data_IF_993521415227
#
_entry.id   IF_993521415227
#
_cell.length_a   1.000
_cell.length_b   1.000
_cell.length_c   1.000
_cell.angle_alpha   90.00
_cell.angle_beta   90.00
_cell.angle_gamma   90.00
#
_symmetry.space_group_name_H-M   'P 1'
#
loop_
_entity.id
_entity.type
_entity.pdbx_description
1 polymer ?
#
# COMPACT_ATOMS: atom_id res chain seq x y z
N UNK A 1 -2.55 9.45 30.62
CA UNK A 1 -3.49 8.23 29.93
C UNK A 1 -3.68 9.06 28.59
N UNK A 2 -4.21 9.95 28.38
CA UNK A 2 -4.48 10.22 27.13
C UNK A 2 -3.78 10.54 26.22
N UNK A 3 -2.53 11.03 26.48
CA UNK A 3 -1.36 10.64 25.70
C UNK A 3 -0.95 9.25 24.71
N UNK A 4 -1.21 8.73 25.79
CA UNK A 4 -1.06 7.02 25.32
C UNK A 4 -2.26 6.26 24.40
N UNK A 5 -3.14 6.54 24.99
CA UNK A 5 -4.44 6.63 24.30
C UNK A 5 -4.38 7.48 22.37
N UNK A 6 -3.83 8.02 22.74
CA UNK A 6 -3.76 8.68 21.25
C UNK A 6 -2.50 8.13 20.55
N UNK A 7 -1.37 7.64 21.21
CA UNK A 7 -0.46 7.19 20.29
C UNK A 7 -0.84 5.46 19.71
N UNK A 8 -1.88 5.32 20.71
CA UNK A 8 -1.94 3.23 20.65
C UNK A 8 -3.03 3.40 19.30
N UNK A 9 -3.98 4.78 19.60
CA UNK A 9 -4.98 4.62 18.59
C UNK A 9 -3.89 5.21 16.88
N UNK A 10 -3.06 5.74 16.66
CA UNK A 10 -2.31 6.16 15.61
C UNK A 10 -1.48 5.59 15.12
N UNK A 11 -0.74 4.13 15.95
CA UNK A 11 -0.11 3.33 15.95
C UNK A 11 -1.12 1.68 15.31
N UNK A 12 -2.43 1.78 15.48
CA UNK A 12 -2.93 0.80 15.42
C UNK A 12 -3.35 -0.27 16.51
N UNK A 13 -1.95 -0.10 17.75
CA UNK A 13 -1.67 -1.22 18.53
C UNK A 13 -2.62 -1.58 19.98
N UNK A 14 -3.38 -2.61 20.15
CA UNK A 14 -4.69 -3.06 20.98
C UNK A 14 -3.88 -2.72 22.48
N UNK A 15 -2.07 -2.68 22.96
CA UNK A 15 -1.95 -2.80 24.14
C UNK A 15 -1.36 -1.50 24.75
N UNK A 16 -1.96 -0.59 25.42
CA UNK A 16 -0.91 0.50 26.23
C UNK A 16 0.33 0.37 26.59
N UNK A 17 0.71 -0.59 26.84
CA UNK A 17 1.89 -1.01 28.16
C UNK A 17 3.02 -1.22 26.35
N UNK A 18 4.09 -0.40 26.56
CA UNK A 18 5.11 -0.66 25.77
C UNK A 18 5.36 0.21 24.65
N UNK A 19 4.09 1.48 24.29
CA UNK A 19 3.87 2.39 23.34
C UNK A 19 5.30 3.03 22.90
N UNK A 20 5.54 3.53 24.27
CA UNK A 20 7.08 4.20 24.26
C UNK A 20 7.83 3.90 23.40
N UNK A 21 8.58 2.42 23.92
CA UNK A 21 9.40 1.97 23.40
C UNK A 21 9.45 1.64 22.01
N UNK A 22 7.96 1.19 21.74
CA UNK A 22 7.46 1.37 20.35
C UNK A 22 7.79 2.26 19.47
N UNK A 23 7.61 3.34 19.55
CA UNK A 23 7.78 5.19 19.20
C UNK A 23 9.31 4.80 19.20
N UNK A 24 9.97 4.94 19.90
CA UNK A 24 11.45 4.79 19.96
C UNK A 24 12.19 4.13 18.92
N UNK A 25 11.51 2.78 19.12
CA UNK A 25 12.18 1.75 17.78
C UNK A 25 11.59 2.64 16.45
N UNK A 26 10.49 2.86 16.70
CA UNK A 26 10.31 3.31 15.08
C UNK A 26 11.41 4.53 14.67
N UNK A 27 11.06 5.50 15.50
CA UNK A 27 12.22 6.65 15.21
C UNK A 27 13.43 6.20 14.67
N UNK A 28 14.30 5.70 15.73
CA UNK A 28 15.73 5.31 15.56
C UNK A 28 15.59 4.45 14.54
N UNK A 29 14.37 3.38 14.17
CA UNK A 29 15.58 2.77 12.92
C UNK A 29 14.36 3.37 11.40
N UNK A 30 13.69 4.07 11.72
CA UNK A 30 13.30 5.24 10.16
C UNK A 30 14.33 5.54 9.76
N UNK A 31 14.91 6.74 11.14
CA UNK A 31 16.58 7.15 10.59
C UNK A 31 17.53 6.39 9.94
N UNK A 32 17.81 4.97 10.70
CA UNK A 32 18.66 4.08 10.36
C UNK A 32 18.23 3.41 8.91
N UNK A 33 17.13 3.41 8.54
CA UNK A 33 16.88 2.79 7.06
C UNK A 33 16.69 3.86 5.97
N UNK A 34 16.36 5.11 6.50
CA UNK A 34 16.29 6.72 5.39
C UNK A 34 18.11 6.79 5.04
N UNK A 35 18.72 6.88 6.50
CA UNK A 35 20.01 6.97 6.02
C UNK A 35 20.80 5.84 5.36
N UNK A 36 20.44 4.62 5.37
CA UNK A 36 21.27 3.60 4.40
C UNK A 36 20.77 3.73 3.25
N UNK A 37 19.38 3.83 3.09
CA UNK A 37 18.85 4.01 1.66
C UNK A 37 19.55 5.66 1.51
N UNK A 38 20.25 6.53 1.74
CA UNK A 38 20.79 7.88 1.57
C UNK A 38 22.03 7.44 0.73
N UNK A 39 22.59 6.66 1.86
CA UNK A 39 24.29 6.62 1.54
C UNK A 39 23.85 5.26 0.12
N UNK A 40 23.08 4.57 0.10
CA UNK A 40 23.34 3.33 -1.52
C UNK A 40 22.56 4.39 -2.35
N UNK A 41 21.57 5.52 -2.75
CA UNK A 41 21.63 6.55 -3.40
C UNK A 41 22.42 7.48 -4.47
N UNK A 42 23.18 7.87 -2.57
CA UNK A 42 24.04 8.80 -2.98
C UNK A 42 25.40 8.50 -3.90
N UNK A 43 26.00 6.58 -3.96
CA UNK A 43 26.95 6.19 -4.65
C UNK A 43 26.38 6.99 -5.95
N UNK A 44 25.29 6.61 -6.67
CA UNK A 44 24.75 6.99 -8.32
C UNK A 44 24.23 8.22 -8.34
N UNK A 45 23.50 9.07 -7.40
CA UNK A 45 23.29 10.37 -7.61
C UNK A 45 24.42 11.69 -7.18
N UNK A 46 25.26 11.23 -6.67
CA UNK A 46 26.22 11.91 -6.59
C UNK A 46 27.17 12.09 -7.93
N UNK A 47 27.59 11.18 -8.45
CA UNK A 47 28.46 11.07 -9.56
C UNK A 47 27.54 12.24 -10.85
N UNK A 48 25.76 12.14 -11.02
CA UNK A 48 25.46 12.44 -11.86
C UNK A 48 24.99 13.57 -11.96
N UNK A 49 24.47 14.36 -10.44
CA UNK A 49 24.15 15.53 -10.17
C UNK A 49 25.17 16.74 -9.82
N UNK A 50 25.95 15.95 -9.44
CA UNK A 50 27.44 16.81 -8.17
C UNK A 50 26.67 16.47 -6.83
N UNK A 51 27.96 16.92 -6.10
CA UNK A 51 27.84 16.57 -4.73
C UNK A 51 26.53 17.19 -3.99
N UNK A 52 26.54 17.90 -3.84
CA UNK A 52 25.14 18.70 -3.00
C UNK A 52 23.97 18.78 -3.53
N UNK A 53 23.73 18.10 -4.54
CA UNK A 53 22.90 18.40 -4.99
C UNK A 53 22.33 16.61 -5.30
N UNK A 54 23.43 15.58 -5.41
CA UNK A 54 23.05 14.02 -5.53
C UNK A 54 22.72 13.77 -4.26
N UNK A 55 23.43 14.40 -3.11
CA UNK A 55 22.86 14.10 -1.84
C UNK A 55 21.52 14.58 -1.44
N UNK A 56 21.22 15.94 -1.14
CA UNK A 56 19.68 16.45 -1.43
C UNK A 56 19.18 15.64 -2.20
N UNK A 57 18.92 14.61 -3.64
CA UNK A 57 18.14 14.15 -4.16
C UNK A 57 18.51 12.54 -3.43
N UNK A 58 19.45 12.07 -3.14
CA UNK A 58 19.77 10.39 -2.23
C UNK A 58 18.62 10.72 -0.78
N UNK A 59 18.83 11.60 -0.02
CA UNK A 59 17.82 11.68 0.91
C UNK A 59 16.43 11.68 1.13
N UNK A 60 16.12 12.64 -0.25
CA UNK A 60 14.47 13.46 -0.85
C UNK A 60 14.10 11.76 -1.22
N UNK A 61 14.91 10.90 -1.77
CA UNK A 61 13.84 9.68 -2.19
C UNK A 61 14.16 8.68 -1.51
N UNK A 62 15.11 8.49 -0.23
CA UNK A 62 15.46 7.27 0.65
C UNK A 62 13.69 7.98 1.86
N UNK A 63 13.93 8.85 1.69
CA UNK A 63 12.52 9.30 3.05
C UNK A 63 11.44 8.94 2.54
N UNK A 64 11.25 10.06 0.94
CA UNK A 64 9.82 9.46 0.27
C UNK A 64 9.42 7.84 -0.07
N UNK A 65 10.50 6.86 -0.60
CA UNK A 65 10.52 5.70 -0.48
C UNK A 65 10.19 4.75 0.72
N UNK A 66 10.60 5.13 1.54
CA UNK A 66 10.35 4.48 3.42
C UNK A 66 9.08 4.82 3.68
N UNK A 67 8.77 6.57 3.33
CA UNK A 67 7.41 6.87 3.95
C UNK A 67 6.28 6.22 2.67
N UNK A 68 6.86 6.05 2.06
CA UNK A 68 5.81 5.25 1.02
C UNK A 68 5.09 6.72 0.32
N UNK A 69 5.15 7.63 -0.11
CA UNK A 69 4.53 9.01 -0.51
C UNK A 69 4.56 9.22 -1.93
N UNK A 70 5.74 8.73 -2.63
CA UNK A 70 5.63 8.57 -4.52
C UNK A 70 6.50 10.10 -4.81
N UNK A 71 6.65 10.90 -3.97
CA UNK A 71 7.41 11.90 -4.50
C UNK A 71 8.83 11.98 -4.96
N UNK A 72 9.50 12.11 -6.58
CA UNK A 72 10.55 12.12 -6.63
C UNK A 72 11.13 13.79 -7.15
N UNK A 73 12.34 13.91 -7.51
CA UNK A 73 12.84 15.01 -8.52
C UNK A 73 13.58 15.09 -9.19
N UNK A 74 12.93 13.42 -10.00
CA UNK A 74 13.51 13.46 -11.47
C UNK A 74 12.57 14.37 -12.59
N UNK A 75 11.82 14.60 -12.06
CA UNK A 75 11.21 15.59 -13.18
C UNK A 75 12.06 16.83 -13.47
N UNK A 76 13.17 17.24 -12.66
CA UNK A 76 14.31 17.78 -13.42
C UNK A 76 14.89 17.48 -14.98
N UNK A 77 15.14 16.14 -15.09
CA UNK A 77 15.65 15.74 -16.19
C UNK A 77 14.62 15.04 -17.04
N UNK A 78 13.26 14.73 -17.24
CA UNK A 78 12.71 14.77 -17.79
C UNK A 78 10.96 14.63 -17.47
N UNK A 79 10.21 15.45 -17.61
CA UNK A 79 8.73 15.62 -16.79
C UNK A 79 8.27 14.38 -16.89
N UNK A 80 7.69 14.27 -15.22
CA UNK A 80 6.99 12.84 -15.34
C UNK A 80 7.87 11.48 -15.28
N UNK A 81 9.30 11.93 -15.18
CA UNK A 81 10.15 10.35 -15.63
C UNK A 81 10.09 9.66 -14.39
N UNK A 82 9.77 10.13 -13.23
CA UNK A 82 10.40 9.43 -11.79
C UNK A 82 11.61 8.47 -12.01
N UNK A 83 11.56 7.16 -11.65
CA UNK A 83 12.79 6.21 -11.71
C UNK A 83 12.98 5.84 -13.42
N UNK A 84 11.97 6.66 -14.45
CA UNK A 84 12.28 5.49 -15.79
C UNK A 84 13.52 5.44 -16.27
N UNK A 85 14.62 6.43 -15.84
CA UNK A 85 15.35 6.62 -16.06
C UNK A 85 16.52 6.09 -15.61
N UNK A 86 16.19 4.83 -14.65
CA UNK A 86 16.72 4.26 -13.81
C UNK A 86 17.00 2.86 -13.68
N UNK A 87 15.90 2.09 -14.72
CA UNK A 87 14.89 0.84 -14.44
C UNK A 87 15.86 0.24 -14.93
N UNK A 88 17.21 0.44 -15.31
CA UNK A 88 18.01 -0.98 -15.51
C UNK A 88 18.98 -0.61 -14.21
N UNK A 89 19.22 0.09 -13.41
CA UNK A 89 20.18 0.06 -12.34
C UNK A 89 19.89 -0.82 -11.50
N UNK A 90 20.36 -1.87 -10.73
CA UNK A 90 20.00 -2.26 -9.74
C UNK A 90 19.87 -1.56 -8.21
N UNK A 91 21.10 -1.26 -7.97
CA UNK A 91 21.49 -0.47 -7.18
C UNK A 91 20.09 0.79 -6.85
N UNK A 92 19.78 1.35 -7.25
CA UNK A 92 18.48 2.32 -7.22
C UNK A 92 17.02 1.89 -7.23
N UNK A 93 16.75 1.03 -7.92
CA UNK A 93 15.47 0.39 -8.22
C UNK A 93 15.39 -0.84 -6.74
N UNK A 94 16.48 -1.84 -6.31
CA UNK A 94 16.38 -2.16 -5.33
C UNK A 94 16.53 -1.93 -3.76
N UNK A 95 17.08 0.09 -3.66
CA UNK A 95 17.17 0.25 -2.54
C UNK A 95 15.79 0.80 -2.59
N UNK A 96 15.53 1.35 -3.64
CA UNK A 96 13.59 2.09 -3.35
C UNK A 96 12.88 1.15 -2.77
N UNK A 97 12.54 -0.58 -3.77
CA UNK A 97 12.04 -1.37 -3.42
C UNK A 97 12.25 -1.80 -2.18
N UNK A 98 13.62 -1.86 -1.49
CA UNK A 98 13.69 -2.28 -0.07
C UNK A 98 12.75 -1.58 0.82
N UNK A 99 13.39 -0.08 0.99
CA UNK A 99 12.60 1.11 1.44
C UNK A 99 11.26 0.95 1.55
N UNK A 100 10.84 0.63 0.49
CA UNK A 100 9.07 0.61 0.72
C UNK A 100 8.68 -0.84 1.45
N UNK A 101 9.03 -1.59 0.69
CA UNK A 101 8.42 -2.94 1.16
C UNK A 101 8.83 -2.45 3.04
N UNK A 102 10.05 -2.12 3.44
CA UNK A 102 9.80 -2.08 5.11
C UNK A 102 9.46 -1.23 5.07
N UNK A 103 9.08 0.09 4.79
CA UNK A 103 8.15 1.09 5.34
C UNK A 103 6.96 0.46 5.99
N UNK A 104 6.47 0.20 4.34
CA UNK A 104 4.91 -0.81 4.17
C UNK A 104 4.50 -2.06 5.20
N UNK A 105 5.32 -2.98 5.99
CA UNK A 105 5.39 -3.97 6.59
C UNK A 105 4.67 -3.75 7.95
N UNK A 106 4.80 -2.77 8.06
CA UNK A 106 4.06 -2.28 9.27
C UNK A 106 5.00 -2.57 10.99
N UNK A 107 4.96 -1.71 11.51
CA UNK A 107 6.00 -1.55 13.26
C UNK A 107 5.75 -2.34 13.55
N UNK A 108 4.68 -3.17 13.95
CA UNK A 108 4.36 -4.64 14.47
C UNK A 108 4.78 -5.57 14.48
N UNK A 109 5.36 -5.35 12.85
CA UNK A 109 6.10 -6.13 12.19
C UNK A 109 7.39 -6.29 12.46
N UNK A 110 7.98 -4.84 13.37
CA UNK A 110 9.79 -4.75 12.91
C UNK A 110 9.90 -4.65 14.75
N UNK A 111 8.57 -4.47 15.49
CA UNK A 111 9.06 -4.54 17.27
C UNK A 111 8.82 -6.25 17.06
N UNK A 112 8.31 -7.13 16.64
CA UNK A 112 8.46 -8.32 16.56
C UNK A 112 9.70 -9.11 15.91
N UNK A 113 10.32 -8.75 15.27
CA UNK A 113 11.34 -8.62 14.87
C UNK A 113 12.69 -8.43 15.71
N UNK A 114 12.45 -7.04 16.54
CA UNK A 114 13.63 -6.70 17.05
C UNK A 114 13.61 -7.39 18.49
N UNK A 115 12.17 -7.91 18.96
CA UNK A 115 11.92 -9.27 20.08
C UNK A 115 12.48 -10.69 19.79
N UNK A 116 12.57 -11.14 18.74
CA UNK A 116 12.93 -11.78 18.88
C UNK A 116 14.72 -12.31 18.23
N UNK A 117 14.76 -10.81 18.17
CA UNK A 117 16.14 -11.24 17.50
C UNK A 117 16.73 -11.33 16.24
N UNK A 118 15.85 -11.15 15.47
CA UNK A 118 15.54 -11.56 13.61
C UNK A 118 15.51 -13.33 13.85
N UNK A 119 14.91 -14.15 14.42
CA UNK A 119 15.13 -15.39 14.49
C UNK A 119 13.19 -15.50 13.89
N UNK A 120 13.11 -15.48 12.56
CA UNK A 120 11.89 -15.50 11.34
C UNK A 120 11.29 -16.82 12.13
N UNK A 121 11.52 -18.26 12.74
CA UNK A 121 10.73 -19.06 13.64
C UNK A 121 10.25 -18.61 14.67
N UNK A 122 10.44 -17.74 15.51
CA UNK A 122 9.79 -17.56 16.40
C UNK A 122 8.59 -15.95 16.62
N UNK A 123 8.74 -15.56 15.27
CA UNK A 123 7.95 -14.63 14.94
C UNK A 123 6.43 -14.66 15.29
N UNK A 124 5.42 -14.36 15.76
CA UNK A 124 4.12 -13.65 15.74
C UNK A 124 3.27 -13.98 14.82
N UNK A 125 2.49 -14.82 14.89
CA UNK A 125 1.59 -15.08 13.70
C UNK A 125 1.07 -13.78 13.00
N UNK A 126 0.61 -13.11 13.50
CA UNK A 126 0.01 -11.64 12.18
C UNK A 126 1.35 -11.58 12.08
N UNK A 127 2.75 -11.65 11.87
CA UNK A 127 4.01 -10.96 11.50
C UNK A 127 4.20 -11.82 10.35
N UNK A 128 4.13 -13.33 10.86
CA UNK A 128 4.57 -14.50 9.59
C UNK A 128 3.50 -13.90 8.28
N UNK A 129 2.01 -14.35 9.12
CA UNK A 129 0.89 -13.95 7.49
C UNK A 129 1.31 -12.45 7.02
N UNK A 130 1.67 -11.41 7.64
CA UNK A 130 2.10 -9.88 6.96
C UNK A 130 3.10 -10.45 5.93
N UNK A 131 3.90 -10.89 6.43
CA UNK A 131 5.09 -10.78 5.60
C UNK A 131 5.00 -12.57 4.64
N UNK A 132 4.55 -12.78 4.80
CA UNK A 132 4.44 -14.33 3.28
C UNK A 132 3.14 -13.42 2.78
N UNK A 133 2.03 -12.83 2.93
CA UNK A 133 1.46 -12.37 1.96
C UNK A 133 1.66 -11.34 1.34
N UNK A 134 2.78 -10.47 1.52
CA UNK A 134 3.43 -9.16 1.40
C UNK A 134 4.44 -10.20 0.00
N UNK A 135 5.36 -10.70 0.61
CA UNK A 135 6.18 -11.79 -0.38
C UNK A 135 5.41 -12.62 -1.70
N UNK A 136 4.40 -13.07 -1.34
CA UNK A 136 3.24 -13.93 -2.38
C UNK A 136 2.68 -12.62 -3.50
N UNK A 137 2.12 -11.51 -2.72
CA UNK A 137 2.18 -10.79 -3.96
C UNK A 137 2.95 -10.07 -4.37
N UNK A 138 4.08 -9.40 -3.92
CA UNK A 138 5.14 -9.09 -4.83
C UNK A 138 5.75 -10.26 -6.04
N UNK A 139 5.87 -11.53 -5.90
CA UNK A 139 6.80 -12.91 -6.31
C UNK A 139 5.33 -12.46 -7.71
N UNK A 140 4.19 -12.93 -7.14
CA UNK A 140 2.85 -13.13 -8.46
C UNK A 140 2.55 -12.01 -8.64
N UNK A 141 2.87 -10.79 -8.53
CA UNK A 141 2.81 -9.44 -9.50
C UNK A 141 3.60 -9.43 -10.42
N UNK A 142 5.18 -9.23 -9.97
CA UNK A 142 6.45 -9.35 -10.70
C UNK A 142 6.49 -10.41 -11.75
N UNK A 143 5.85 -11.78 -11.50
CA UNK A 143 5.45 -13.05 -12.85
C UNK A 143 4.37 -12.55 -13.71
N UNK A 144 3.41 -12.11 -12.88
CA UNK A 144 2.50 -11.77 -13.88
C UNK A 144 3.22 -10.58 -14.67
N UNK A 145 3.57 -9.31 -14.34
CA UNK A 145 4.09 -8.14 -14.82
C UNK A 145 4.59 -8.54 -16.21
N UNK A 146 5.82 -9.83 -15.47
CA UNK A 146 7.05 -9.91 -16.19
C UNK A 146 6.49 -10.81 -17.51
N UNK A 147 5.22 -11.62 -17.77
CA UNK A 147 5.25 -12.30 -18.47
C UNK A 147 3.92 -11.45 -19.36
N UNK A 148 2.97 -10.66 -19.09
CA UNK A 148 2.29 -9.55 -19.79
C UNK A 148 2.78 -8.59 -20.43
N UNK A 149 3.71 -8.07 -19.39
CA UNK A 149 4.29 -6.44 -21.09
C UNK A 149 5.38 -7.11 -21.02
N UNK A 150 5.80 -7.71 -21.67
CA UNK A 150 6.89 -8.60 -22.55
C UNK A 150 6.97 -7.49 -23.79
N UNK A 151 5.28 -7.51 -24.54
CA UNK A 151 5.76 -6.81 -25.54
C UNK A 151 4.78 -5.08 -25.53
N UNK A 152 4.76 -5.04 -24.49
CA UNK A 152 3.95 -3.60 -24.21
C UNK A 152 4.93 -2.67 -23.20
N UNK A 153 4.62 -2.13 -22.16
CA UNK A 153 5.56 -0.84 -21.75
C UNK A 153 7.14 -1.55 -21.46
N UNK A 154 7.38 -2.70 -21.43
CA UNK A 154 8.76 -3.35 -21.54
C UNK A 154 9.15 -3.93 -22.29
N UNK A 155 8.70 -3.56 -23.30
CA UNK A 155 9.46 -3.72 -25.18
C UNK A 155 10.37 -3.43 -25.42
N UNK A 156 12.00 -3.99 -26.12
CA UNK A 156 13.02 -3.30 -26.22
C UNK A 156 13.78 -3.37 -25.05
N UNK A 157 13.21 -3.42 -23.41
CA UNK A 157 14.21 -3.69 -22.62
C UNK A 157 14.81 -5.12 -22.59
N UNK A 158 16.20 -5.14 -22.43
CA UNK A 158 17.11 -6.40 -21.66
C UNK A 158 16.84 -7.46 -20.71
N UNK A 159 17.18 -8.51 -20.96
CA UNK A 159 16.38 -9.18 -19.53
C UNK A 159 16.23 -8.90 -18.09
N UNK A 160 17.52 -8.29 -17.58
CA UNK A 160 17.75 -7.42 -16.40
C UNK A 160 16.68 -6.62 -16.33
N UNK A 161 17.02 -5.36 -16.82
CA UNK A 161 16.25 -4.31 -16.73
C UNK A 161 14.71 -4.67 -16.63
N UNK A 162 13.91 -5.91 -17.56
CA UNK A 162 12.57 -6.38 -17.20
C UNK A 162 12.29 -7.02 -15.95
N UNK A 163 13.29 -7.75 -15.68
CA UNK A 163 12.78 -8.55 -14.25
C UNK A 163 13.30 -7.36 -13.22
N UNK A 164 14.41 -6.69 -13.29
CA UNK A 164 13.88 -5.27 -12.19
C UNK A 164 12.60 -4.43 -12.27
N UNK A 165 12.13 -3.90 -13.66
CA UNK A 165 11.34 -3.22 -13.75
C UNK A 165 9.95 -4.15 -13.75
N UNK A 166 9.51 -5.49 -13.77
CA UNK A 166 8.82 -6.05 -13.41
C UNK A 166 8.60 -6.35 -11.93
N UNK A 167 9.76 -6.45 -11.14
CA UNK A 167 9.56 -6.67 -9.56
C UNK A 167 9.16 -5.36 -9.19
N UNK A 168 9.70 -3.85 -9.26
CA UNK A 168 9.38 -3.09 -9.25
C UNK A 168 8.19 -2.39 -9.66
N UNK A 169 7.48 -2.92 -10.92
CA UNK A 169 5.93 -2.64 -10.98
C UNK A 169 5.11 -3.64 -10.48
N UNK A 170 5.50 -4.48 -9.20
CA UNK A 170 4.80 -5.43 -8.11
C UNK A 170 4.97 -4.81 -6.84
N UNK A 171 5.71 -3.94 -6.86
CA UNK A 171 6.24 -3.11 -5.48
C UNK A 171 5.48 -2.04 -5.52
N UNK A 172 5.38 -0.78 -6.23
CA UNK A 172 5.04 -0.02 -6.25
C UNK A 172 3.79 0.32 -6.48
N UNK A 173 2.63 -0.43 -6.68
CA UNK A 173 1.09 -0.24 -6.37
C UNK A 173 0.79 -0.48 -5.01
N UNK A 174 1.68 -1.17 -3.96
CA UNK A 174 1.13 -1.08 -2.83
C UNK A 174 1.81 -0.09 -2.36
N UNK A 175 1.50 1.61 -2.34
CA UNK A 175 1.21 2.86 -2.02
C UNK A 175 3.07 3.37 -2.47
N UNK A 176 3.65 3.19 -3.47
CA UNK A 176 4.49 3.47 -3.26
C UNK A 176 5.16 5.20 -4.44
N UNK A 177 4.38 4.59 -5.46
CA UNK A 177 4.22 5.99 -6.30
C UNK A 177 4.92 5.81 -7.02
N UNK A 178 6.05 5.73 -7.24
CA UNK A 178 7.24 5.91 -8.14
C UNK A 178 7.47 4.85 -9.74
N UNK A 179 7.61 5.29 -10.58
CA UNK A 179 7.54 4.97 -11.95
C UNK A 179 8.89 4.40 -12.30
N UNK A 180 9.32 2.64 -12.82
CA UNK A 180 10.66 2.52 -14.07
C UNK A 180 9.98 2.30 -15.08
N UNK A 181 9.08 2.25 -15.26
CA UNK A 181 7.99 2.32 -16.57
C UNK A 181 6.81 3.03 -17.31
N UNK A 182 6.31 3.65 -18.17
CA UNK A 182 5.43 4.63 -18.10
C UNK A 182 4.25 4.14 -18.18
N UNK A 183 3.40 4.40 -17.36
CA UNK A 183 2.11 3.88 -16.71
C UNK A 183 1.15 4.01 -17.97
N UNK A 184 0.76 4.97 -18.56
CA UNK A 184 0.18 5.13 -19.79
C UNK A 184 0.53 3.80 -20.96
N UNK A 185 1.84 3.59 -20.97
CA UNK A 185 1.84 2.48 -22.00
C UNK A 185 1.58 1.06 -21.75
N UNK A 186 1.26 0.89 -20.34
CA UNK A 186 1.17 -0.56 -20.03
C UNK A 186 -0.30 -0.66 -20.50
N UNK A 187 -0.19 -2.30 -20.99
CA UNK A 187 -1.30 -3.10 -21.37
C UNK A 187 -2.96 -2.64 -20.59
N UNK A 188 -3.69 -3.00 -21.22
CA UNK A 188 -5.06 -2.85 -20.26
C UNK A 188 -4.84 -3.54 -19.31
N UNK A 189 -4.51 -5.12 -19.78
CA UNK A 189 -4.55 -6.34 -18.86
C UNK A 189 -3.20 -5.96 -17.73
N UNK A 190 -2.24 -5.03 -17.55
CA UNK A 190 -1.19 -4.29 -16.85
C UNK A 190 -1.94 -3.67 -15.92
N UNK A 191 -2.31 -2.24 -16.56
CA UNK A 191 -3.48 -2.02 -15.80
C UNK A 191 -4.65 -2.20 -14.68
N UNK A 192 -5.29 -3.50 -15.13
CA UNK A 192 -6.03 -3.94 -14.34
C UNK A 192 -5.15 -4.78 -13.42
N UNK A 193 -4.13 -5.10 -13.24
CA UNK A 193 -3.20 -5.55 -12.44
C UNK A 193 -2.86 -5.11 -11.35
N UNK A 194 -2.47 -3.41 -11.78
CA UNK A 194 -1.90 -2.58 -11.13
C UNK A 194 -2.95 -2.37 -10.31
N UNK A 195 -4.18 -2.07 -10.83
CA UNK A 195 -5.31 -1.40 -10.06
C UNK A 195 -5.97 -2.52 -8.68
N UNK A 196 -5.99 -3.85 -9.36
CA UNK A 196 -5.81 -4.72 -8.41
C UNK A 196 -5.17 -4.57 -7.19
N UNK A 197 -3.59 -4.45 -7.55
CA UNK A 197 -2.23 -4.24 -6.17
C UNK A 197 -2.75 -3.20 -5.63
N UNK A 198 -3.15 -2.19 -6.21
CA UNK A 198 -3.58 -0.75 -5.74
C UNK A 198 -4.21 -1.27 -4.47
N UNK A 199 -5.51 -1.58 -4.92
CA UNK A 199 -6.67 -1.95 -3.83
C UNK A 199 -6.27 -2.82 -2.65
N UNK A 200 -5.14 -3.34 -2.72
CA UNK A 200 -4.29 -4.37 -1.61
C UNK A 200 -3.50 -3.40 -1.31
N UNK A 201 -3.37 -2.78 0.08
CA UNK A 201 -2.56 -1.45 0.04
C UNK A 201 -1.38 -2.52 1.34
N UNK A 202 -0.63 -1.53 2.05
CA UNK A 202 0.43 -1.72 3.11
C UNK A 202 -0.12 -2.39 3.96
N UNK A 203 0.56 -3.25 5.22
CA UNK A 203 0.40 -3.61 6.32
C UNK A 203 -0.43 -2.66 7.59
N UNK A 204 -1.09 -3.26 8.37
CA UNK A 204 -1.73 -2.41 9.58
C UNK A 204 -0.44 -1.83 10.19
N UNK A 205 -0.11 -0.66 10.73
CA UNK A 205 0.85 0.23 11.42
C UNK A 205 1.82 0.69 10.11
N UNK A 206 1.90 0.14 9.23
CA UNK A 206 2.57 0.67 8.01
C UNK A 206 2.26 1.96 7.78
N UNK A 207 3.60 2.46 6.89
CA UNK A 207 3.59 3.95 6.39
C UNK A 207 2.61 3.95 5.00
N UNK A 208 2.19 2.72 4.30
CA UNK A 208 0.98 3.14 3.58
C UNK A 208 -0.18 2.58 3.73
N UNK A 209 -1.38 3.74 2.94
CA UNK A 209 -2.77 3.78 2.86
C UNK A 209 -3.51 2.36 2.26
N UNK A 210 -4.73 2.82 2.59
CA UNK A 210 -5.64 1.75 1.12
C UNK A 210 -6.01 0.38 2.09
N UNK A 211 -6.63 -0.59 1.78
CA UNK A 211 -7.17 -1.57 2.31
C UNK A 211 -5.92 -2.73 2.58
N UNK A 212 -6.13 -2.58 3.82
CA UNK A 212 -4.99 -3.92 4.40
C UNK A 212 -4.31 -4.69 4.06
N UNK A 213 -3.19 -5.13 3.94
CA UNK A 213 -3.26 -6.91 3.44
C UNK A 213 -3.63 -7.70 4.29
N UNK A 214 -4.16 -7.14 5.83
CA UNK A 214 -4.19 -8.08 6.55
C UNK A 214 -6.03 -8.89 6.41
N UNK A 215 -6.67 -7.16 6.20
CA UNK A 215 -8.37 -7.00 5.67
C UNK A 215 -8.09 -8.41 4.04
N UNK A 216 -7.60 -8.27 3.21
CA UNK A 216 -7.57 -9.26 2.36
C UNK A 216 -7.10 -10.33 2.58
N UNK A 217 -6.43 -10.86 3.71
CA UNK A 217 -5.91 -12.34 4.06
C UNK A 217 -7.46 -12.89 4.52
N UNK A 218 -8.18 -12.18 5.39
CA UNK A 218 -9.21 -12.40 6.52
C UNK A 218 -10.59 -12.54 5.26
N UNK A 219 -10.63 -11.95 4.60
CA UNK A 219 -11.49 -12.05 3.74
C UNK A 219 -11.71 -13.11 2.84
N UNK A 220 -10.65 -13.36 2.14
CA UNK A 220 -10.24 -14.28 1.33
C UNK A 220 -10.11 -16.01 2.23
N UNK A 221 -9.78 -15.58 3.10
CA UNK A 221 -9.71 -17.17 4.19
C UNK A 221 -10.62 -17.29 4.35
N UNK A 222 -11.68 -16.39 4.99
CA UNK A 222 -13.35 -16.24 5.07
C UNK A 222 -14.40 -17.20 3.77
N UNK A 223 -13.97 -16.35 2.58
CA UNK A 223 -14.43 -17.08 1.23
C UNK A 223 -13.75 -18.60 1.18
N UNK A 224 -12.62 -19.20 1.64
CA UNK A 224 -12.38 -20.25 1.41
C UNK A 224 -12.96 -21.14 2.12
N UNK A 225 -13.51 -20.72 3.52
CA UNK A 225 -13.89 -21.26 4.72
C UNK A 225 -15.09 -21.95 4.30
N UNK A 226 -15.82 -20.72 3.71
CA UNK A 226 -17.34 -21.07 3.21
C UNK A 226 -17.78 -21.82 1.96
N UNK A 227 -16.47 -22.24 1.13
CA UNK A 227 -16.26 -22.83 0.17
C UNK A 227 -16.29 -24.13 0.34
N UNK A 228 -15.78 -24.38 1.51
CA UNK A 228 -15.52 -25.66 2.08
C UNK A 228 -16.46 -26.14 3.52
N UNK A 229 -17.32 -25.40 3.21
CA UNK A 229 -18.46 -25.50 4.89
C UNK A 229 -17.65 -25.78 6.01
N UNK A 230 -17.39 -24.75 6.54
CA UNK A 230 -16.52 -24.22 7.61
C UNK A 230 -17.07 -23.63 8.35
N UNK A 231 -17.52 -23.87 9.96
CA UNK A 231 -17.86 -23.19 10.65
C UNK A 231 -16.82 -21.94 10.90
N UNK A 232 -16.12 -22.57 11.01
CA UNK A 232 -14.56 -21.63 11.82
C UNK A 232 -13.52 -20.78 10.40
N UNK A 233 -13.47 -19.91 10.28
CA UNK A 233 -12.35 -19.33 9.39
C UNK A 233 -11.22 -19.50 10.05
N UNK A 234 -10.23 -20.21 9.81
CA UNK A 234 -9.13 -20.58 10.47
C UNK A 234 -7.82 -20.03 9.57
N UNK A 235 -6.97 -19.19 9.74
CA UNK A 235 -5.94 -18.89 9.14
C UNK A 235 -4.55 -19.49 9.87
N UNK A 236 -4.07 -20.44 9.33
CA UNK A 236 -3.37 -21.53 9.62
C UNK A 236 -4.20 -22.71 10.82
N UNK A 237 -3.14 -22.07 11.90
CA UNK A 237 -3.73 -22.57 13.15
C UNK A 237 -4.58 -22.43 14.34
N UNK A 238 -4.90 -20.99 13.76
CA UNK A 238 -5.46 -19.81 14.20
C UNK A 238 -7.11 -19.42 13.94
N UNK A 239 -8.13 -19.62 14.50
CA UNK A 239 -9.18 -18.91 14.73
C UNK A 239 -9.30 -17.44 14.65
N UNK A 240 -10.02 -17.03 13.64
CA UNK A 240 -10.24 -15.66 13.16
C UNK A 240 -11.63 -15.15 13.60
N UNK A 241 -12.04 -13.92 14.70
CA UNK A 241 -13.21 -14.04 15.43
C UNK A 241 -14.31 -12.99 14.91
N UNK A 242 -15.33 -13.38 14.41
CA UNK A 242 -16.30 -12.79 13.83
C UNK A 242 -16.35 -11.23 13.73
N UNK A 243 -16.26 -11.02 15.04
CA UNK A 243 -16.13 -9.22 14.98
C UNK A 243 -14.83 -8.69 14.01
N UNK A 244 -14.03 -9.21 13.59
CA UNK A 244 -12.73 -9.10 12.89
C UNK A 244 -13.21 -9.53 11.42
N UNK A 245 -13.94 -10.25 11.17
CA UNK A 245 -14.61 -10.81 9.84
C UNK A 245 -15.30 -9.81 9.53
N UNK A 246 -16.11 -9.20 10.55
CA UNK A 246 -17.19 -8.04 9.83
C UNK A 246 -17.08 -6.73 9.89
N UNK A 247 -15.73 -5.98 10.92
CA UNK A 247 -15.11 -5.67 10.37
C UNK A 247 -14.62 -5.03 8.76
N UNK A 248 -13.64 -6.57 8.76
CA UNK A 248 -13.08 -6.61 7.59
C UNK A 248 -14.10 -6.28 6.04
N UNK A 249 -14.93 -6.49 6.51
CA UNK A 249 -16.30 -6.74 5.05
C UNK A 249 -16.81 -5.30 5.27
N UNK A 250 -16.95 -4.54 6.31
CA UNK A 250 -16.94 -3.77 6.13
C UNK A 250 -16.15 -2.33 5.71
N UNK A 251 -15.30 -2.32 6.45
CA UNK A 251 -14.28 -1.58 5.80
C UNK A 251 -13.68 -1.47 4.06
N UNK A 252 -14.02 -3.25 3.31
CA UNK A 252 -14.02 -3.56 2.13
C UNK A 252 -15.29 -2.66 1.51
N UNK A 253 -16.39 -2.77 2.20
CA UNK A 253 -17.62 -2.13 1.30
C UNK A 253 -17.91 -0.88 1.35
N UNK A 254 -17.10 -0.02 2.32
CA UNK A 254 -17.26 1.15 2.56
C UNK A 254 -15.79 1.84 1.55
N UNK A 255 -14.52 0.94 1.42
CA UNK A 255 -13.32 1.44 0.24
C UNK A 255 -14.13 1.48 -0.84
N UNK A 256 -14.87 0.42 -1.45
CA UNK A 256 -15.70 -0.11 -2.58
C UNK A 256 -16.82 1.20 -2.94
N UNK A 257 -17.58 1.55 -1.86
CA UNK A 257 -18.50 2.23 -2.29
C UNK A 257 -17.93 3.91 -2.61
N UNK A 258 -17.06 4.58 -1.88
CA UNK A 258 -16.14 5.50 -1.88
C UNK A 258 -15.60 5.42 -3.27
N UNK A 259 -15.14 4.63 -3.92
CA UNK A 259 -14.36 4.48 -4.82
C UNK A 259 -15.12 4.53 -5.95
N UNK A 260 -16.23 3.93 -6.08
CA UNK A 260 -17.44 4.16 -7.38
C UNK A 260 -17.66 5.12 -7.32
N UNK A 261 -18.17 6.25 -6.16
CA UNK A 261 -18.82 7.41 -6.31
C UNK A 261 -17.40 8.16 -6.81
N UNK A 262 -15.84 8.39 -6.42
CA UNK A 262 -15.21 8.52 -7.44
C UNK A 262 -15.19 8.78 -8.50
N UNK A 263 -14.93 7.66 -9.03
CA UNK A 263 -14.93 7.04 -10.45
C UNK A 263 -15.94 7.91 -11.18
N UNK A 264 -17.75 7.65 -10.92
CA UNK A 264 -18.84 8.15 -11.39
C UNK A 264 -18.38 9.94 -11.21
N UNK A 265 -18.19 10.35 -10.63
CA UNK A 265 -17.61 12.03 -10.42
C UNK A 265 -16.23 12.31 -11.52
N UNK A 266 -15.81 11.80 -11.81
CA UNK A 266 -14.69 11.52 -12.62
C UNK A 266 -15.05 11.27 -14.30
N UNK A 267 -16.16 10.43 -14.45
CA UNK A 267 -16.62 9.85 -15.98
C UNK A 267 -17.67 11.39 -16.13
N UNK A 268 -18.24 11.58 -15.28
CA UNK A 268 -19.18 12.95 -15.50
C UNK A 268 -18.29 14.37 -16.33
N UNK A 269 -17.43 14.09 -15.78
CA UNK A 269 -16.35 15.14 -15.80
C UNK A 269 -15.22 15.07 -17.62
N UNK A 270 -15.85 13.56 -17.68
CA UNK A 270 -15.40 13.37 -19.35
C UNK A 270 -13.84 12.47 -19.06
N UNK A 271 -13.53 12.41 -18.38
CA UNK A 271 -12.84 11.15 -17.80
C UNK A 271 -12.63 9.97 -18.53
N UNK A 272 -11.69 9.40 -19.32
CA UNK A 272 -12.02 7.87 -19.38
C UNK A 272 -12.70 6.71 -17.97
N UNK A 273 -13.25 5.94 -18.70
CA UNK A 273 -13.26 4.99 -17.05
C UNK A 273 -12.00 4.55 -16.06
N UNK A 274 -11.47 3.85 -17.81
CA UNK A 274 -10.10 3.43 -17.19
C UNK A 274 -9.16 4.28 -16.52
N UNK A 275 -9.54 5.18 -16.82
CA UNK A 275 -8.43 6.38 -15.89
C UNK A 275 -9.11 6.99 -15.09
N UNK A 276 -10.32 7.03 -15.17
CA UNK A 276 -10.89 7.15 -13.66
C UNK A 276 -10.82 6.28 -12.76
N UNK A 277 -10.95 5.20 -12.57
CA UNK A 277 -10.84 3.78 -11.95
C UNK A 277 -9.41 3.71 -11.67
N UNK A 278 -8.24 4.27 -12.37
CA UNK A 278 -6.73 4.04 -12.19
C UNK A 278 -6.59 5.57 -11.17
N UNK A 279 -6.92 6.92 -11.81
CA UNK A 279 -6.94 7.51 -10.34
C UNK A 279 -7.56 7.46 -9.29
N UNK A 280 -8.67 7.11 -9.01
CA UNK A 280 -9.51 7.16 -7.86
C UNK A 280 -8.92 5.61 -6.86
N UNK A 281 -8.31 4.44 -7.53
CA UNK A 281 -7.89 3.34 -6.74
C UNK A 281 -6.60 4.16 -6.22
N UNK A 282 -5.62 4.43 -7.31
CA UNK A 282 -4.64 4.99 -6.64
C UNK A 282 -4.52 6.34 -5.35
N UNK A 283 -5.48 7.24 -5.79
CA UNK A 283 -6.08 8.17 -5.02
C UNK A 283 -6.32 7.46 -3.48
N UNK A 284 -7.24 6.63 -3.56
CA UNK A 284 -7.56 5.89 -2.29
C UNK A 284 -6.59 5.49 -1.70
N UNK A 285 -5.85 4.31 -2.24
CA UNK A 285 -4.66 3.64 -2.22
C UNK A 285 -3.74 4.58 -1.34
N UNK A 286 -3.61 5.60 -1.41
CA UNK A 286 -2.28 6.68 -1.20
C UNK A 286 -1.42 6.00 -2.20
N UNK A 287 -1.63 5.92 -3.38
CA UNK A 287 -0.55 5.03 -3.99
C UNK A 287 0.54 6.25 -4.94
N UNK A 288 -0.19 6.93 -5.63
CA UNK A 288 0.41 7.93 -6.13
C UNK A 288 1.01 7.84 -7.61
N UNK A 289 0.87 6.59 -8.37
CA UNK A 289 0.83 6.37 -9.32
C UNK A 289 -0.41 7.01 -10.64
N UNK A 290 -0.25 7.38 -11.93
CA UNK A 290 -1.42 7.74 -12.59
C UNK A 290 -1.14 7.80 -14.01
N UNK A 291 -2.13 7.16 -15.23
CA UNK A 291 -1.75 7.04 -16.46
C UNK A 291 -2.10 8.18 -16.97
N UNK A 292 -1.50 9.83 -16.39
CA UNK A 292 -1.45 11.06 -16.56
C UNK A 292 -3.11 11.70 -16.85
N UNK A 293 -4.10 11.35 -16.33
CA UNK A 293 -5.24 11.96 -16.02
C UNK A 293 -5.45 13.30 -15.12
N UNK A 294 -3.86 12.71 -14.26
CA UNK A 294 -3.98 13.76 -12.89
C UNK A 294 -4.16 15.39 -13.76
N UNK A 295 -3.36 15.87 -14.24
CA UNK A 295 -2.97 16.98 -15.06
C UNK A 295 -4.06 17.54 -15.41
N UNK A 296 -5.64 16.66 -16.22
CA UNK A 296 -6.62 17.13 -16.98
C UNK A 296 -7.92 17.03 -16.02
N UNK A 297 -7.67 17.07 -14.48
CA UNK A 297 -8.40 17.10 -13.48
C UNK A 297 -9.15 18.28 -13.24
N UNK A 298 -10.37 18.35 -13.09
CA UNK A 298 -10.99 19.90 -12.90
C UNK A 298 -11.90 19.93 -11.68
N UNK A 299 -12.26 20.78 -11.03
CA UNK A 299 -12.94 21.03 -10.09
C UNK A 299 -13.47 20.26 -8.73
N UNK A 300 -14.46 19.74 -9.41
CA UNK A 300 -15.22 18.68 -8.60
C UNK A 300 -14.25 17.06 -8.46
N UNK A 301 -13.68 16.64 -9.80
CA UNK A 301 -12.57 15.87 -9.43
C UNK A 301 -11.94 15.78 -8.69
N UNK A 302 -10.97 17.09 -9.09
CA UNK A 302 -9.94 17.33 -8.11
C UNK A 302 -9.96 17.58 -6.57
N UNK A 303 -11.47 18.01 -6.24
CA UNK A 303 -12.30 17.73 -4.68
C UNK A 303 -12.43 16.71 -3.99
N UNK A 304 -12.92 15.53 -5.23
CA UNK A 304 -13.30 13.48 -5.14
C UNK A 304 -11.62 13.54 -5.09
N UNK A 305 -10.82 13.72 -5.85
CA UNK A 305 -9.26 12.90 -5.99
C UNK A 305 -9.15 12.95 -3.77
N UNK A 306 -8.72 14.86 -3.49
CA UNK A 306 -8.47 15.29 -2.14
C UNK A 306 -9.30 14.18 -1.09
N UNK A 307 -10.39 14.15 -0.98
CA UNK A 307 -11.61 13.65 -0.42
C UNK A 307 -10.79 12.23 -0.61
N UNK A 308 -10.55 11.22 -1.33
CA UNK A 308 -10.23 10.08 -1.81
C UNK A 308 -9.25 9.89 -1.01
N UNK A 309 -8.15 10.51 -1.39
CA UNK A 309 -6.63 10.20 -0.65
C UNK A 309 -6.66 10.95 0.76
N UNK A 310 -7.30 11.77 1.52
CA UNK A 310 -7.58 11.59 2.92
C UNK A 310 -8.31 10.59 3.53
N UNK A 311 -9.21 10.23 2.65
CA UNK A 311 -10.32 8.99 3.53
C UNK A 311 -9.09 7.75 3.44
N UNK A 312 -8.69 7.04 2.31
CA UNK A 312 -7.31 6.26 2.21
C UNK A 312 -6.34 6.72 3.18
N UNK A 313 -5.68 7.38 3.70
CA UNK A 313 -4.93 7.64 4.71
C UNK A 313 -5.32 7.48 6.06
N UNK A 314 -6.61 7.92 6.58
CA UNK A 314 -6.91 7.63 7.47
C UNK A 314 -7.32 6.65 8.20
N UNK A 315 -7.36 5.62 7.14
CA UNK A 315 -8.33 4.20 7.15
C UNK A 315 -9.95 4.69 7.16
N UNK A 316 -10.24 3.52 6.18
CA UNK A 316 -11.88 3.52 5.93
C UNK A 316 -12.99 3.43 7.94
N UNK A 317 -12.19 2.37 8.56
CA UNK A 317 -12.75 2.29 9.51
C UNK A 317 -12.86 3.57 10.66
N UNK A 318 -11.69 4.49 10.66
CA UNK A 318 -11.35 5.64 11.89
C UNK A 318 -12.69 6.30 11.37
N UNK A 319 -12.60 6.50 9.85
CA UNK A 319 -13.93 7.54 9.74
C UNK A 319 -14.72 7.17 9.74
N UNK A 320 -15.08 5.81 9.79
CA UNK A 320 -16.53 5.01 9.77
C UNK A 320 -17.28 5.80 11.28
N UNK A 321 -15.76 5.01 12.04
CA UNK A 321 -16.27 5.30 13.80
C UNK A 321 -16.29 6.43 14.64
N UNK A 322 -15.39 7.80 13.58
CA UNK A 322 -15.49 8.92 13.82
C UNK A 322 -17.27 9.85 13.52
N UNK A 323 -17.58 9.20 12.52
CA UNK A 323 -18.81 9.24 12.26
C UNK A 323 -20.01 8.65 12.66
N UNK A 324 -19.82 7.17 13.07
CA UNK A 324 -21.24 6.86 13.48
C UNK A 324 -21.02 7.29 15.34
N UNK A 325 -22.21 7.81 15.54
CA UNK A 325 -22.43 7.83 16.83
C UNK A 325 -22.22 6.56 18.25
N UNK A 326 -21.85 6.61 18.84
CA UNK A 326 -21.67 5.55 19.94
C UNK A 326 -23.12 5.42 20.21
N UNK A 327 -24.19 4.46 19.32
CA UNK A 327 -25.10 4.14 19.99
C UNK A 327 -25.07 3.05 20.93
N UNK A 328 -25.93 2.62 22.27
CA UNK A 328 -25.19 2.27 23.10
C UNK A 328 -25.95 0.71 22.96
N UNK A 329 -25.22 -0.59 23.23
CA UNK A 329 -25.22 -1.91 23.21
C UNK A 329 -27.22 -2.17 23.94
N UNK A 330 -27.54 -1.82 22.80
CA UNK A 330 -29.49 -2.42 23.11
C UNK A 330 -29.49 -3.33 23.87
N UNK A 331 -30.38 -3.52 25.06
CA UNK A 331 -29.99 -5.13 25.51
C UNK A 331 -30.92 -6.03 25.61
N UNK A 332 -31.81 -5.10 24.47
CA UNK A 332 -33.04 -6.14 23.78
C UNK A 332 -32.40 -6.84 22.20
N UNK A 333 -32.65 -8.03 21.86
CA UNK A 333 -32.19 -8.84 20.32
C UNK A 333 -33.71 -8.58 19.66
N UNK A 334 -33.71 -8.73 18.71
CA UNK A 334 -34.59 -8.72 17.53
C UNK A 334 -34.83 -9.94 17.11
N UNK A 335 -36.07 -10.45 16.59
CA UNK A 335 -35.97 -11.97 16.23
C UNK A 335 -34.92 -11.96 14.62
N UNK A 336 -34.86 -13.48 14.75
CA UNK A 336 -34.36 -13.97 13.43
C UNK A 336 -35.16 -13.92 12.16
N UNK A 337 -34.66 -12.62 11.22
CA UNK A 337 -35.17 -13.02 10.17
C UNK A 337 -34.79 -13.84 8.99
N UNK A 338 -35.00 -14.77 8.27
CA UNK A 338 -34.65 -15.31 7.64
C UNK A 338 -34.48 -14.39 5.82
N UNK A 339 -33.48 -14.11 5.53
CA UNK A 339 -32.93 -13.60 4.16
C UNK A 339 -32.01 -14.42 3.18
N UNK A 340 -33.33 -14.64 2.51
CA UNK A 340 -33.25 -15.67 1.19
C UNK A 340 -31.62 -14.79 0.39
N UNK A 341 -30.18 -15.03 0.13
CA UNK A 341 -29.19 -14.77 -0.33
C UNK A 341 -28.83 -15.92 -1.19
N UNK A 342 -28.43 -15.46 -2.51
CA UNK A 342 -28.26 -16.75 -3.44
C UNK A 342 -26.66 -17.33 -3.12
#
# INVERSE_FOLDING_TARGET
>A
MRERSLLADGVGSLHLAGIVRMVRRILIGTAIFEGLGTVLLAIRFIPRFGFLRGLWAACFHAVSAFCNAGFDLMGRLRPSSSLILFYDDPLVVLTIAALIVVGGIGFVVWNDFADCAFHVRRLNYHSKVVIASTLALIAAGAALFFLMERDASMAGMDMGGRLLSSLFQSVTPRTAGFNTVDMASLSEGGKVLTMLLMFIGAAPGGTGGGIKITTFVVIAATAHASLKNRNDTNIGHYRVSTETIQRAFCSVTVYIGITLMGILVLCTQGISFTAAAFECLSAIGTVGLSIGATTSLTGLSKLMIILLMYVGRLGSLTVFLAVSDRDTKSGFRYPIGKILIG
#
